data_IF_237764215244
#
_entry.id   IF_237764215244
#
_cell.length_a   1.000
_cell.length_b   1.000
_cell.length_c   1.000
_cell.angle_alpha   90.00
_cell.angle_beta   90.00
_cell.angle_gamma   90.00
#
_symmetry.space_group_name_H-M   'P 1'
#
loop_
_entity.id
_entity.type
_entity.pdbx_description
1 polymer ?
#
# COMPACT_ATOMS: atom_id res chain seq x y z
N UNK A 1 12.90 2.29 -13.98
CA UNK A 1 11.57 1.15 -13.70
C UNK A 1 10.43 1.68 -13.54
N UNK A 2 10.65 3.16 -12.98
CA UNK A 2 9.33 3.64 -12.41
C UNK A 2 8.25 3.87 -14.36
N UNK A 3 9.30 4.45 -15.00
CA UNK A 3 8.33 4.96 -16.32
C UNK A 3 8.51 3.89 -17.15
N UNK A 4 8.98 2.80 -17.12
CA UNK A 4 8.51 1.53 -17.83
C UNK A 4 7.33 1.06 -16.71
N UNK A 5 6.84 1.22 -16.06
CA UNK A 5 5.73 0.84 -14.71
C UNK A 5 4.73 1.92 -15.57
N UNK A 6 5.16 2.93 -15.57
CA UNK A 6 4.23 3.94 -16.08
C UNK A 6 3.15 3.63 -17.49
N UNK A 7 4.02 3.47 -18.15
CA UNK A 7 4.01 3.28 -19.57
C UNK A 7 2.31 1.91 -20.10
N UNK A 8 2.44 0.91 -18.66
CA UNK A 8 1.54 0.14 -18.29
C UNK A 8 0.47 0.50 -17.60
N UNK A 9 0.37 1.62 -16.88
CA UNK A 9 -0.23 1.93 -16.45
C UNK A 9 -1.91 1.66 -16.60
N UNK A 10 -2.51 1.02 -15.83
CA UNK A 10 -4.11 0.35 -16.36
C UNK A 10 -4.94 1.43 -16.48
N UNK A 11 -5.69 1.46 -17.34
CA UNK A 11 -6.68 2.42 -17.55
C UNK A 11 -7.96 2.83 -16.56
N UNK A 12 -8.19 1.61 -15.61
CA UNK A 12 -8.75 1.34 -14.29
C UNK A 12 -8.36 2.59 -13.80
N UNK A 13 -7.15 3.09 -13.48
CA UNK A 13 -7.27 4.02 -12.75
C UNK A 13 -7.47 5.25 -13.34
N UNK A 14 -7.98 5.39 -14.20
CA UNK A 14 -9.04 6.85 -14.35
C UNK A 14 -9.90 6.70 -13.39
N UNK A 15 -9.87 8.26 -13.01
CA UNK A 15 -11.47 8.45 -11.48
C UNK A 15 -10.51 7.71 -10.28
N UNK A 16 -9.22 7.35 -10.16
CA UNK A 16 -8.73 8.05 -9.01
C UNK A 16 -8.58 9.00 -8.14
N UNK A 17 -8.73 8.68 -7.15
CA UNK A 17 -8.54 10.48 -6.30
C UNK A 17 -7.08 10.44 -5.63
N UNK A 18 -6.59 9.52 -5.51
CA UNK A 18 -5.27 9.90 -4.68
C UNK A 18 -4.33 8.33 -5.02
N UNK A 19 -3.53 8.53 -4.26
CA UNK A 19 -2.20 7.23 -4.61
C UNK A 19 -1.62 7.34 -2.82
N UNK A 20 -2.18 6.16 -2.43
CA UNK A 20 -1.56 6.42 -0.66
C UNK A 20 -0.46 5.12 -1.04
N UNK A 21 0.92 5.38 -0.45
CA UNK A 21 1.95 3.89 -0.29
C UNK A 21 1.70 3.02 0.56
N UNK A 22 2.15 2.20 0.47
CA UNK A 22 2.80 1.26 1.42
C UNK A 22 2.96 1.84 2.67
N UNK A 23 2.19 2.02 3.68
CA UNK A 23 3.70 2.98 5.11
C UNK A 23 4.86 1.91 5.32
N UNK A 24 5.41 2.56 5.80
CA UNK A 24 6.04 1.57 6.83
C UNK A 24 6.42 2.17 8.04
N UNK A 25 6.53 1.30 9.17
CA UNK A 25 6.61 1.13 10.66
C UNK A 25 7.88 2.53 11.03
N UNK A 26 7.82 3.37 11.50
CA UNK A 26 8.45 4.12 11.80
C UNK A 26 10.02 3.90 12.40
N UNK A 27 9.86 2.84 12.93
CA UNK A 27 11.11 2.29 13.30
C UNK A 27 12.02 1.65 11.99
N UNK A 28 11.31 0.96 11.60
CA UNK A 28 11.54 0.49 9.84
C UNK A 28 11.75 1.68 8.73
N UNK A 29 11.46 2.50 8.87
CA UNK A 29 11.96 3.93 7.91
C UNK A 29 13.04 4.32 8.67
N UNK A 30 13.40 4.56 10.03
CA UNK A 30 14.81 5.25 10.67
C UNK A 30 15.74 4.12 10.25
N UNK A 31 15.69 2.92 9.74
CA UNK A 31 16.88 1.89 9.65
C UNK A 31 17.04 2.00 8.47
N UNK A 32 15.98 2.54 7.18
CA UNK A 32 16.47 2.96 5.48
C UNK A 32 16.33 3.53 5.23
N UNK A 33 16.32 5.04 5.98
CA UNK A 33 16.28 6.10 5.28
C UNK A 33 15.38 6.56 4.57
N UNK A 34 14.41 5.82 4.04
CA UNK A 34 13.34 6.20 2.71
C UNK A 34 12.25 4.81 2.86
N UNK A 35 11.08 5.68 2.19
CA UNK A 35 10.38 4.37 1.67
C UNK A 35 9.83 4.40 0.49
N UNK A 36 10.12 2.90 0.15
CA UNK A 36 10.41 2.73 -1.50
C UNK A 36 9.29 3.09 -2.00
N UNK A 37 7.58 2.47 -1.43
CA UNK A 37 6.82 3.23 -2.02
C UNK A 37 6.34 4.45 -2.20
N UNK A 38 6.55 5.05 -1.21
CA UNK A 38 6.68 6.53 -1.46
C UNK A 38 7.43 7.56 -1.77
N UNK A 39 8.57 6.86 -3.11
CA UNK A 39 9.30 7.39 -3.55
C UNK A 39 8.59 7.09 -4.89
N UNK A 40 8.52 5.89 -4.93
CA UNK A 40 7.43 5.46 -6.33
C UNK A 40 6.23 6.34 -6.49
N UNK A 41 5.56 6.55 -5.62
CA UNK A 41 4.26 7.01 -5.41
C UNK A 41 4.51 8.84 -6.16
N UNK A 42 5.50 9.12 -5.82
CA UNK A 42 6.18 10.94 -6.20
C UNK A 42 6.11 10.69 -7.42
N UNK A 43 6.98 9.78 -8.57
CA UNK A 43 7.12 9.25 -9.54
C UNK A 43 5.76 9.48 -10.63
N UNK A 44 4.58 8.48 -9.96
CA UNK A 44 3.13 7.66 -10.72
C UNK A 44 2.68 9.20 -10.48
N UNK A 45 2.47 10.19 -9.60
CA UNK A 45 1.97 11.13 -9.00
C UNK A 45 2.30 12.23 -10.14
N UNK A 46 3.85 12.21 -10.49
CA UNK A 46 3.78 13.27 -11.63
C UNK A 46 3.65 13.07 -12.86
N UNK A 47 3.12 11.87 -13.25
CA UNK A 47 2.99 11.43 -14.72
C UNK A 47 1.32 11.26 -15.06
N UNK A 48 0.48 10.71 -13.45
CA UNK A 48 -0.71 10.72 -13.91
C UNK A 48 -1.59 12.25 -12.98
N UNK A 49 -0.85 13.30 -12.63
CA UNK A 49 -1.77 13.87 -11.56
C UNK A 49 -2.29 14.05 -10.36
N UNK A 50 -2.56 12.21 -10.26
CA UNK A 50 -2.89 12.16 -8.68
C UNK A 50 -1.98 12.66 -7.88
N UNK A 51 -2.84 12.89 -6.52
CA UNK A 51 -2.09 13.62 -5.12
C UNK A 51 -1.23 12.46 -4.78
N UNK A 52 -0.33 12.30 -4.10
CA UNK A 52 0.39 11.32 -2.84
C UNK A 52 -0.53 11.67 -1.62
N UNK A 53 -1.03 10.55 -1.03
CA UNK A 53 -1.66 10.84 0.61
C UNK A 53 -0.41 9.58 1.54
N UNK A 54 0.30 10.14 2.13
CA UNK A 54 1.34 9.17 2.90
C UNK A 54 0.90 9.20 4.52
N UNK A 55 -0.53 10.17 4.86
CA UNK A 55 -0.93 10.60 5.95
C UNK A 55 -1.95 9.52 6.63
N UNK A 56 -3.07 9.42 5.21
CA UNK A 56 -3.93 8.80 6.36
C UNK A 56 -3.90 7.29 6.70
N UNK A 57 -3.29 6.53 5.95
CA UNK A 57 -2.87 5.34 6.18
C UNK A 57 -1.25 5.03 6.96
N UNK A 58 -1.35 4.67 8.22
CA UNK A 58 -0.02 4.33 8.93
C UNK A 58 -0.15 3.16 9.29
N UNK A 59 1.54 2.72 9.39
CA UNK A 59 1.92 1.63 10.26
C UNK A 59 1.47 1.73 11.48
N UNK A 60 1.16 1.11 12.39
CA UNK A 60 0.91 0.77 13.68
C UNK A 60 1.85 0.24 14.22
N UNK A 61 2.56 -1.03 13.60
CA UNK A 61 3.83 -1.86 14.04
C UNK A 61 4.61 -2.39 13.23
N UNK A 62 6.18 -2.36 13.40
CA UNK A 62 6.43 -3.24 13.07
C UNK A 62 6.21 -4.73 13.01
N UNK A 63 6.34 -5.61 11.84
CA UNK A 63 5.69 -7.00 11.59
C UNK A 63 7.57 -7.90 12.13
N UNK A 64 7.78 -7.96 12.97
CA UNK A 64 8.93 -8.74 12.91
C UNK A 64 8.40 -9.99 12.58
N UNK A 65 9.23 -11.03 12.27
CA UNK A 65 9.33 -12.20 11.72
C UNK A 65 8.63 -13.44 12.77
N UNK A 66 7.53 -13.39 12.22
CA UNK A 66 7.08 -14.70 13.38
C UNK A 66 7.37 -16.03 13.66
N UNK A 67 8.65 -16.09 13.44
CA UNK A 67 8.97 -17.27 13.67
C UNK A 67 8.19 -18.52 14.82
N UNK A 68 7.52 -20.10 14.52
CA UNK A 68 6.89 -20.60 14.90
C UNK A 68 5.41 -20.56 14.79
N UNK A 69 4.74 -18.85 15.13
CA UNK A 69 3.69 -18.39 14.95
C UNK A 69 2.94 -19.33 13.98
N UNK A 70 1.45 -19.94 14.02
CA UNK A 70 0.48 -20.24 13.56
C UNK A 70 -0.07 -19.45 11.94
N UNK A 71 -0.39 -19.81 11.20
CA UNK A 71 -1.29 -18.90 9.93
C UNK A 71 -2.09 -18.00 10.64
N UNK A 72 -2.99 -18.02 11.64
CA UNK A 72 -3.75 -18.31 11.95
C UNK A 72 -3.47 -16.91 12.95
N UNK A 73 -2.48 -16.82 13.60
CA UNK A 73 -1.75 -15.57 14.69
C UNK A 73 -0.98 -14.46 13.49
N UNK A 74 -0.30 -14.89 12.55
CA UNK A 74 0.11 -14.09 11.87
C UNK A 74 -1.04 -13.27 11.20
N UNK A 75 -2.27 -13.84 10.53
CA UNK A 75 -3.07 -13.28 10.07
C UNK A 75 -3.65 -11.96 10.89
N UNK A 76 -4.25 -12.75 12.27
CA UNK A 76 -4.37 -11.65 13.13
C UNK A 76 -3.36 -10.55 13.93
N UNK A 77 -2.38 -10.90 13.37
CA UNK A 77 -1.21 -10.05 13.66
C UNK A 77 -1.15 -9.33 12.65
N UNK A 78 -1.33 -8.86 11.35
CA UNK A 78 -1.20 -8.44 10.07
C UNK A 78 -2.80 -7.21 10.54
N UNK A 79 -3.86 -7.73 10.85
CA UNK A 79 -4.40 -7.18 10.83
C UNK A 79 -5.15 -5.73 11.98
N UNK A 80 -4.26 -6.28 12.68
CA UNK A 80 -4.16 -5.09 13.62
C UNK A 80 -1.99 -4.07 13.41
N UNK A 81 -2.29 -3.89 12.10
CA UNK A 81 -0.92 -3.20 11.65
C UNK A 81 -1.12 -2.30 11.46
N UNK A 82 -2.09 -1.62 10.59
CA UNK A 82 -2.47 -0.70 9.68
C UNK A 82 -3.88 -0.18 10.70
N UNK A 83 -3.43 1.40 10.32
CA UNK A 83 -4.92 2.38 10.77
C UNK A 83 -5.07 3.04 9.41
N UNK A 84 -6.45 3.36 8.93
CA UNK A 84 -6.79 4.54 7.73
C UNK A 84 -7.77 4.76 8.41
N UNK A 85 -7.69 6.37 8.34
CA UNK A 85 -8.77 7.77 8.63
C UNK A 85 -8.99 8.41 7.41
N UNK A 86 -10.15 8.24 6.45
CA UNK A 86 -10.77 8.28 5.61
C UNK A 86 -11.53 9.66 5.67
N UNK A 87 -10.53 10.85 6.10
CA UNK A 87 -11.04 12.08 6.40
C UNK A 87 -11.30 12.96 4.95
N UNK A 88 -10.64 12.47 3.85
CA UNK A 88 -10.88 12.58 2.78
C UNK A 88 -11.77 12.69 1.77
N UNK A 89 -12.23 11.48 2.76
CA UNK A 89 -14.15 11.17 1.61
C UNK A 89 -13.62 10.90 0.56
N UNK A 90 -12.27 9.64 0.57
CA UNK A 90 -12.16 9.10 -0.71
C UNK A 90 -13.39 8.23 -1.29
N UNK A 91 -13.69 8.20 -2.63
CA UNK A 91 -14.61 6.74 -3.04
C UNK A 91 -13.24 5.92 -4.04
N UNK A 92 -12.36 6.52 -4.61
CA UNK A 92 -11.66 5.79 -5.38
C UNK A 92 -10.31 5.86 -4.93
N UNK A 93 -9.15 5.10 -4.45
CA UNK A 93 -7.93 5.28 -3.68
C UNK A 93 -6.81 3.60 -5.20
N UNK A 94 -5.98 3.98 -5.13
CA UNK A 94 -4.86 3.19 -5.55
C UNK A 94 -3.96 3.48 -4.40
N UNK A 95 -3.48 1.84 -4.01
CA UNK A 95 -2.86 1.40 -3.01
C UNK A 95 -1.08 0.97 -3.79
N UNK A 96 0.20 1.61 -3.41
CA UNK A 96 1.10 1.34 -4.41
C UNK A 96 2.26 0.83 -3.60
N UNK A 97 2.38 -0.35 -3.93
CA UNK A 97 3.49 -1.10 -3.55
C UNK A 97 4.80 -1.31 -4.56
N UNK A 98 6.01 -1.52 -3.94
CA UNK A 98 7.53 -1.87 -5.09
C UNK A 98 6.77 -3.18 -5.27
N UNK A 99 6.87 -4.15 -3.68
CA UNK A 99 7.07 -5.76 -4.90
C UNK A 99 5.98 -6.04 -4.11
N UNK A 100 5.07 -7.16 -4.13
CA UNK A 100 4.12 -7.58 -3.84
C UNK A 100 4.30 -8.90 -3.73
N UNK A 101 4.29 -9.86 -2.59
CA UNK A 101 4.80 -10.95 -2.34
C UNK A 101 3.22 -11.66 -1.95
N UNK A 102 2.80 -11.59 -0.45
CA UNK A 102 1.71 -13.15 -0.41
C UNK A 102 0.39 -11.98 -1.01
N UNK A 103 0.85 -10.80 -0.51
CA UNK A 103 -0.40 -9.72 -1.40
C UNK A 103 -1.36 -9.73 0.69
N UNK A 104 -0.81 -10.12 1.19
CA UNK A 104 -1.35 -9.49 2.95
C UNK A 104 -1.82 -8.37 3.35
N UNK A 105 -0.70 -7.59 2.95
CA UNK A 105 -0.34 -6.15 3.21
C UNK A 105 -1.81 -5.64 2.62
N UNK A 106 -1.24 -5.55 1.05
CA UNK A 106 -2.41 -4.57 -0.05
C UNK A 106 -3.84 -5.13 0.30
N UNK A 107 -4.28 -6.49 0.98
CA UNK A 107 -5.25 -7.20 0.94
C UNK A 107 -6.07 -6.52 2.66
N UNK A 108 -5.12 -6.64 3.77
CA UNK A 108 -5.50 -5.84 4.75
C UNK A 108 -5.34 -4.39 4.66
N UNK A 109 -4.89 -3.71 3.96
CA UNK A 109 -5.33 -2.06 4.09
C UNK A 109 -6.53 -2.29 2.81
N UNK A 110 -6.67 -2.95 1.55
CA UNK A 110 -8.13 -2.73 1.51
C UNK A 110 -9.02 -2.92 1.88
N UNK A 111 -9.06 -3.84 3.12
CA UNK A 111 -10.19 -4.31 4.04
C UNK A 111 -10.47 -2.78 5.26
N UNK A 112 -9.30 -2.56 5.51
CA UNK A 112 -10.18 -0.66 6.46
C UNK A 112 -10.53 -0.05 5.45
N UNK A 113 -9.64 0.33 4.05
CA UNK A 113 -9.95 1.14 3.75
C UNK A 113 -11.43 0.98 3.06
N UNK A 114 -11.91 -0.46 2.81
CA UNK A 114 -13.02 -0.01 2.60
C UNK A 114 -14.77 -0.17 3.17
N UNK A 115 -13.48 -1.00 4.97
CA UNK A 115 -14.44 -0.31 5.91
C UNK A 115 -14.56 0.98 6.30
N UNK A 116 -13.67 2.06 5.84
CA UNK A 116 -14.26 3.31 6.20
C UNK A 116 -14.43 3.87 5.04
N UNK A 117 -14.98 3.52 3.93
CA UNK A 117 -16.29 4.01 3.51
C UNK A 117 -15.59 4.09 1.56
N UNK A 118 -14.51 3.52 1.48
CA UNK A 118 -14.07 3.33 0.24
C UNK A 118 -14.48 2.75 -0.70
N UNK A 119 -15.32 3.04 -2.04
CA UNK A 119 -15.77 2.15 -2.70
C UNK A 119 -14.78 1.33 -3.62
N UNK A 120 -13.55 1.40 -3.99
CA UNK A 120 -13.19 1.06 -4.78
C UNK A 120 -11.71 1.50 -4.51
N UNK A 121 -10.92 0.57 -4.52
CA UNK A 121 -9.28 0.16 -4.04
C UNK A 121 -8.65 -0.74 -5.33
N UNK A 122 -7.46 -0.10 -6.10
CA UNK A 122 -6.77 -0.78 -6.99
C UNK A 122 -5.47 -0.94 -6.14
N UNK A 123 -4.83 -1.91 -6.78
CA UNK A 123 -3.42 -1.86 -6.26
C UNK A 123 -2.66 -1.89 -7.34
N UNK A 124 -1.32 -1.00 -6.98
CA UNK A 124 -0.36 -1.17 -8.23
C UNK A 124 1.33 -1.90 -7.75
N UNK A 125 1.76 -2.41 -8.23
CA UNK A 125 3.33 -2.94 -7.60
C UNK A 125 3.68 -2.79 -9.27
N UNK A 126 5.52 -2.57 -8.71
CA UNK A 126 6.17 -2.80 -10.38
C UNK A 126 6.64 -4.09 -10.40
N UNK A 127 6.64 -5.00 -9.13
CA UNK A 127 7.18 -6.64 -9.41
C UNK A 127 6.21 -7.24 -8.49
N UNK A 128 5.59 -8.51 -9.20
CA UNK A 128 5.66 -9.55 -7.53
C UNK A 128 6.24 -10.85 -7.99
N UNK A 129 6.53 -11.14 -6.50
CA UNK A 129 7.71 -11.87 -6.38
C UNK A 129 7.34 -13.36 -6.63
N UNK A 130 7.93 -14.27 -7.41
CA UNK A 130 7.81 -15.31 -8.04
C UNK A 130 7.20 -16.46 -6.47
N UNK A 131 6.63 -17.25 -7.07
CA UNK A 131 6.05 -18.56 -6.07
C UNK A 131 5.44 -18.33 -4.84
N UNK A 132 4.69 -16.97 -4.89
CA UNK A 132 3.85 -16.43 -3.50
C UNK A 132 2.89 -16.75 -3.86
N UNK A 133 1.99 -17.79 -4.86
CA UNK A 133 0.68 -17.96 -4.94
C UNK A 133 -0.10 -18.20 -3.31
#
# INVERSE_FOLDING_TARGET
>A
LAELAMQRFPPSAAGAQGIIPVPLHRQRYRQRGFNQSRVLASVFSSHTGLPVDDHSCRKLRSSPPQIGSTAAERRKHVKQTFHFDNRHAYHHIVILDDVITTGSTVSEMTRIMKLAGVARVDVWSIARAPGTC
#
